data_IF_794878399733
#
_entry.id   IF_794878399733
#
_cell.length_a   1.000
_cell.length_b   1.000
_cell.length_c   1.000
_cell.angle_alpha   90.00
_cell.angle_beta   90.00
_cell.angle_gamma   90.00
#
_symmetry.space_group_name_H-M   'P 1'
#
loop_
_entity.id
_entity.type
_entity.pdbx_description
1 polymer ?
#
# COMPACT_ATOMS: atom_id res chain seq x y z
N UNK A 1 29.71 -4.25 -16.93
CA UNK A 1 28.50 -3.13 -16.64
C UNK A 1 27.69 -3.10 -15.76
N UNK A 2 27.70 -2.42 -14.31
CA UNK A 2 27.03 -2.83 -13.22
C UNK A 2 25.40 -2.00 -13.23
N UNK A 3 24.69 -2.83 -13.90
CA UNK A 3 23.62 -2.27 -14.25
C UNK A 3 22.20 -2.17 -12.67
N UNK A 4 22.87 -2.74 -12.15
CA UNK A 4 21.48 -2.13 -10.65
C UNK A 4 21.83 -0.79 -10.54
N UNK A 5 22.75 -0.02 -10.50
CA UNK A 5 22.61 1.23 -10.33
C UNK A 5 21.84 1.84 -11.06
N UNK A 6 21.99 1.64 -12.55
CA UNK A 6 20.70 2.43 -13.49
C UNK A 6 19.57 1.98 -13.04
N UNK A 7 19.48 0.47 -13.25
CA UNK A 7 17.89 0.42 -12.47
C UNK A 7 17.48 1.29 -11.60
N UNK A 8 18.08 1.25 -10.45
CA UNK A 8 17.41 1.76 -9.24
C UNK A 8 17.13 3.49 -9.58
N UNK A 9 17.96 3.98 -10.42
CA UNK A 9 17.96 5.33 -10.81
C UNK A 9 17.10 5.43 -11.55
N UNK A 10 16.82 4.67 -12.54
CA UNK A 10 15.48 4.74 -13.97
C UNK A 10 14.00 4.26 -12.80
N UNK A 11 13.73 3.61 -11.76
CA UNK A 11 12.61 3.40 -10.52
C UNK A 11 12.46 4.90 -10.09
N UNK A 12 13.72 5.51 -9.92
CA UNK A 12 13.44 6.83 -9.17
C UNK A 12 13.03 7.72 -10.11
N UNK A 13 13.69 7.99 -11.28
CA UNK A 13 12.54 8.75 -12.24
C UNK A 13 11.63 8.36 -12.25
N UNK A 14 11.22 7.03 -13.14
CA UNK A 14 9.83 6.94 -13.12
C UNK A 14 9.02 7.11 -12.17
N UNK A 15 8.78 7.00 -11.14
CA UNK A 15 8.43 7.49 -9.45
C UNK A 15 8.32 8.84 -9.64
N UNK A 16 9.09 9.78 -9.56
CA UNK A 16 8.96 11.00 -10.18
C UNK A 16 8.27 12.02 -11.19
N UNK A 17 7.86 10.73 -12.31
CA UNK A 17 7.57 11.26 -13.19
C UNK A 17 5.95 11.01 -13.18
N UNK A 18 5.85 9.87 -12.73
CA UNK A 18 4.39 9.46 -12.03
C UNK A 18 3.44 10.36 -10.95
N UNK A 19 4.56 10.18 -10.29
CA UNK A 19 4.11 11.49 -9.31
C UNK A 19 3.32 13.15 -9.29
N UNK A 20 4.33 13.26 -10.56
CA UNK A 20 3.96 15.14 -11.50
C UNK A 20 2.89 14.56 -12.27
N UNK A 21 1.86 13.49 -12.64
CA UNK A 21 0.74 13.38 -13.53
C UNK A 21 -0.43 13.23 -12.36
N UNK A 22 -0.41 13.32 -11.05
CA UNK A 22 -1.18 12.78 -10.42
C UNK A 22 -2.07 13.96 -10.62
N UNK A 23 -2.05 15.08 -10.95
CA UNK A 23 -2.31 16.29 -11.10
C UNK A 23 -3.12 16.12 -12.16
N UNK A 24 -5.17 15.94 -11.65
CA UNK A 24 -6.21 15.59 -12.61
C UNK A 24 -6.87 14.13 -12.90
N UNK A 25 -6.76 13.30 -11.86
CA UNK A 25 -7.21 12.12 -11.79
C UNK A 25 -8.67 12.22 -10.85
N UNK A 26 -9.98 12.27 -11.41
CA UNK A 26 -10.96 11.99 -11.13
C UNK A 26 -11.03 10.68 -9.95
N UNK A 27 -11.62 11.78 -8.20
CA UNK A 27 -11.66 10.76 -7.28
C UNK A 27 -12.85 9.26 -7.56
N UNK A 28 -12.16 8.84 -7.32
CA UNK A 28 -13.51 7.12 -6.94
C UNK A 28 -13.79 6.85 -6.12
N UNK A 29 -14.92 7.38 -5.63
CA UNK A 29 -15.48 6.55 -4.13
C UNK A 29 -16.27 5.71 -4.06
N UNK A 30 -16.02 4.64 -3.57
CA UNK A 30 -16.70 3.38 -3.33
C UNK A 30 -18.10 3.58 -2.67
N UNK A 31 -19.12 2.99 -3.02
CA UNK A 31 -20.15 3.09 -2.48
C UNK A 31 -20.04 2.39 -0.29
N UNK A 32 -19.54 1.02 -0.89
CA UNK A 32 -19.24 0.57 0.34
C UNK A 32 -17.85 -0.74 0.24
N UNK A 33 -17.63 -0.25 1.26
CA UNK A 33 -16.29 -0.77 1.29
C UNK A 33 -16.04 -2.74 1.61
N UNK A 34 -16.13 -3.23 0.64
CA UNK A 34 -15.86 -4.80 0.43
C UNK A 34 -14.70 -5.42 0.64
N UNK A 35 -13.74 -4.74 -0.96
CA UNK A 35 -12.63 -5.32 -0.84
C UNK A 35 -11.44 -4.78 -0.43
N UNK A 36 -10.55 -4.81 0.45
CA UNK A 36 -9.33 -4.33 1.00
C UNK A 36 -8.21 -4.96 0.67
N UNK A 37 -7.03 -3.97 -0.65
CA UNK A 37 -5.46 -4.29 -0.35
C UNK A 37 -4.89 -3.41 0.46
N UNK A 38 -4.31 -4.12 0.96
CA UNK A 38 -3.11 -3.69 2.25
C UNK A 38 -1.40 -3.92 1.64
N UNK A 39 -0.97 -2.76 2.15
CA UNK A 39 0.24 -2.49 1.52
C UNK A 39 1.50 -2.66 2.10
N UNK A 40 2.29 -3.49 2.85
CA UNK A 40 3.36 -2.97 4.32
C UNK A 40 4.55 -3.43 3.99
N UNK A 41 4.79 -3.20 5.48
CA UNK A 41 6.76 -3.64 5.05
C UNK A 41 6.77 -4.59 6.08
N UNK A 42 7.42 -5.42 5.84
CA UNK A 42 8.13 -6.50 6.27
C UNK A 42 8.54 -6.45 7.60
N UNK A 43 8.98 -5.35 8.05
CA UNK A 43 9.17 -4.73 9.75
C UNK A 43 8.29 -4.31 10.27
N UNK A 44 6.58 -4.19 9.95
CA UNK A 44 5.54 -4.38 10.60
C UNK A 44 5.29 -5.36 10.69
N UNK A 45 5.77 -6.39 10.44
CA UNK A 45 5.40 -7.69 10.78
C UNK A 45 6.07 -8.56 11.59
N UNK A 46 5.57 -9.18 13.43
CA UNK A 46 6.02 -9.41 14.12
C UNK A 46 5.19 -10.01 15.01
N UNK A 47 5.21 -9.78 16.55
CA UNK A 47 4.21 -9.86 17.09
C UNK A 47 3.04 -9.97 17.47
N UNK A 48 2.65 -8.16 16.20
CA UNK A 48 1.17 -7.74 15.94
C UNK A 48 0.24 -8.27 15.12
N UNK A 49 -0.85 -9.06 14.74
CA UNK A 49 -0.95 -9.37 13.93
C UNK A 49 -2.29 -7.90 12.89
N UNK A 50 -1.74 -7.03 12.34
CA UNK A 50 -2.40 -6.29 11.43
C UNK A 50 -3.92 -7.04 10.60
N UNK A 51 -3.59 -7.86 10.47
CA UNK A 51 -4.95 -8.26 9.45
C UNK A 51 -6.36 -8.66 10.80
N UNK A 52 -5.95 -9.28 11.61
CA UNK A 52 -6.88 -9.57 12.73
C UNK A 52 -7.56 -8.12 13.06
N UNK A 53 -6.60 -7.29 13.75
CA UNK A 53 -6.77 -6.21 14.01
C UNK A 53 -8.17 -5.16 12.96
N UNK A 54 -7.08 -5.44 11.60
CA UNK A 54 -7.78 -4.25 10.92
C UNK A 54 -9.52 -4.83 10.42
N UNK A 55 -9.55 -6.58 10.53
CA UNK A 55 -10.91 -7.10 10.27
C UNK A 55 -11.64 -7.00 11.31
N UNK A 56 -11.34 -7.10 12.63
CA UNK A 56 -12.06 -6.59 13.98
C UNK A 56 -13.07 -5.23 14.01
N UNK A 57 -11.81 -3.85 13.07
CA UNK A 57 -11.83 -2.50 13.74
C UNK A 57 -13.06 -2.47 12.05
N UNK A 58 -12.85 -3.16 11.12
CA UNK A 58 -13.70 -2.27 9.62
C UNK A 58 -14.70 -3.66 10.16
N UNK A 59 -14.71 -4.62 10.92
CA UNK A 59 -15.96 -5.59 10.93
C UNK A 59 -16.43 -6.10 9.91
N UNK A 60 -14.43 -6.68 9.01
CA UNK A 60 -15.38 -7.48 7.53
C UNK A 60 -14.37 -8.92 7.88
N UNK A 61 -14.86 -9.93 7.32
CA UNK A 61 -13.84 -11.27 7.30
C UNK A 61 -12.53 -10.93 6.88
N UNK A 62 -11.84 -11.88 7.45
CA UNK A 62 -10.38 -11.98 6.78
C UNK A 62 -9.97 -12.16 5.03
N UNK A 63 -11.09 -13.26 4.51
CA UNK A 63 -11.21 -12.95 3.19
C UNK A 63 -11.09 -11.80 2.20
N UNK A 64 -11.45 -10.51 2.93
CA UNK A 64 -12.01 -9.61 2.04
C UNK A 64 -10.94 -8.72 2.42
N UNK A 65 -9.48 -9.00 2.79
CA UNK A 65 -8.32 -8.79 2.28
C UNK A 65 -7.19 -9.54 1.87
N UNK A 66 -6.82 -8.75 1.14
CA UNK A 66 -5.81 -8.99 0.41
C UNK A 66 -4.11 -8.15 0.97
N UNK A 67 -3.55 -9.08 1.43
CA UNK A 67 -2.26 -8.31 1.81
C UNK A 67 -0.93 -8.69 1.29
N UNK A 68 -0.26 -7.80 1.48
CA UNK A 68 0.69 -7.91 0.21
C UNK A 68 2.54 -6.96 0.69
N UNK A 69 3.24 -7.96 0.94
CA UNK A 69 4.49 -7.29 1.85
C UNK A 69 5.68 -6.99 1.19
N UNK A 70 6.32 -5.88 1.00
CA UNK A 70 7.29 -5.33 0.39
C UNK A 70 8.40 -6.01 1.77
N UNK A 71 9.11 -7.10 1.17
CA UNK A 71 10.42 -7.53 1.78
C UNK A 71 11.67 -7.05 1.90
N UNK A 72 11.85 -5.53 3.01
CA UNK A 72 13.14 -5.07 2.93
C UNK A 72 13.75 -5.78 3.53
N UNK A 73 13.57 -6.90 4.38
CA UNK A 73 14.47 -7.69 5.39
C UNK A 73 13.95 -9.19 5.16
N UNK A 74 14.63 -9.99 5.11
CA UNK A 74 14.85 -11.44 5.17
C UNK A 74 13.52 -11.94 6.17
N UNK A 75 12.65 -12.06 6.14
CA UNK A 75 11.92 -12.69 7.28
C UNK A 75 11.38 -13.84 6.88
N UNK A 76 11.58 -15.53 7.10
CA UNK A 76 11.15 -16.43 6.87
C UNK A 76 9.61 -16.84 7.56
N UNK A 77 9.12 -15.92 8.34
CA UNK A 77 7.63 -15.77 8.84
C UNK A 77 6.73 -15.37 7.93
N UNK A 78 7.27 -13.85 7.27
CA UNK A 78 6.40 -13.05 6.47
C UNK A 78 6.60 -13.82 5.55
N UNK A 79 7.29 -14.46 4.54
CA UNK A 79 7.39 -15.37 2.90
C UNK A 79 6.64 -16.37 3.46
N UNK A 80 6.76 -16.98 4.22
CA UNK A 80 5.75 -18.17 4.32
C UNK A 80 4.29 -18.10 4.37
N UNK A 81 3.92 -17.15 5.34
CA UNK A 81 2.41 -16.91 5.64
C UNK A 81 2.13 -15.96 4.52
N UNK A 82 2.43 -14.48 3.97
CA UNK A 82 1.77 -13.86 3.24
C UNK A 82 2.39 -13.68 1.90
N UNK A 83 1.70 -13.07 0.73
CA UNK A 83 2.51 -12.58 -0.46
C UNK A 83 3.08 -11.39 -0.17
N UNK A 84 4.19 -11.85 -0.92
CA UNK A 84 5.59 -10.74 -0.64
C UNK A 84 6.26 -10.46 -2.09
N UNK A 85 6.83 -9.35 -1.93
CA UNK A 85 7.05 -9.08 -3.20
C UNK A 85 8.79 -7.81 -2.65
N UNK A 86 9.67 -7.82 -3.48
CA UNK A 86 10.59 -6.90 -3.18
C UNK A 86 11.25 -5.99 -4.46
N UNK A 87 12.85 -5.55 -4.27
CA UNK A 87 13.64 -4.97 -5.16
C UNK A 87 13.53 -5.55 -6.61
N UNK A 88 13.61 -6.84 -6.36
CA UNK A 88 13.72 -8.28 -7.24
C UNK A 88 12.84 -7.70 -8.22
N UNK A 89 11.57 -7.89 -7.96
CA UNK A 89 10.37 -7.84 -8.84
C UNK A 89 9.67 -6.51 -9.50
N UNK A 90 11.18 -5.63 -9.65
CA UNK A 90 10.60 -4.68 -10.32
C UNK A 90 12.06 -4.84 -11.48
N UNK A 91 11.38 -4.48 -12.46
CA UNK A 91 12.82 -4.30 -13.73
C UNK A 91 12.67 -2.49 -13.53
N UNK A 92 13.28 -1.99 -14.57
CA UNK A 92 13.63 -0.70 -15.25
C UNK A 92 12.23 -0.02 -15.22
N UNK A 93 12.28 0.99 -15.15
CA UNK A 93 11.24 2.57 -15.19
C UNK A 93 10.14 2.01 -14.65
N UNK A 94 10.25 1.26 -13.23
CA UNK A 94 9.10 0.88 -12.26
C UNK A 94 8.00 -0.19 -13.31
N UNK A 95 8.23 -0.89 -14.03
CA UNK A 95 7.97 -2.35 -14.89
C UNK A 95 7.71 -3.68 -13.29
N UNK A 96 6.60 -3.78 -13.50
CA UNK A 96 6.26 -5.21 -12.55
C UNK A 96 6.71 -6.60 -13.39
N UNK A 97 7.28 -7.24 -12.33
CA UNK A 97 7.98 -8.36 -12.91
C UNK A 97 6.87 -9.53 -12.36
N UNK A 98 6.74 -9.14 -10.89
CA UNK A 98 6.14 -10.75 -10.19
C UNK A 98 4.49 -10.87 -10.25
N UNK A 99 4.18 -11.96 -10.94
CA UNK A 99 2.48 -11.91 -11.08
C UNK A 99 1.59 -11.75 -9.85
N UNK A 100 1.83 -12.02 -8.61
CA UNK A 100 1.24 -11.40 -7.72
C UNK A 100 1.15 -10.00 -7.79
N UNK A 101 2.66 -9.32 -7.45
CA UNK A 101 2.21 -7.70 -7.30
C UNK A 101 1.47 -7.25 -8.58
N UNK A 102 1.47 -7.93 -10.24
CA UNK A 102 0.47 -7.40 -11.39
C UNK A 102 -0.97 -7.69 -11.04
N UNK A 103 -1.03 -8.65 -10.11
CA UNK A 103 -2.44 -8.79 -9.76
C UNK A 103 -2.92 -7.76 -8.28
N UNK A 104 -2.15 -7.69 -7.77
CA UNK A 104 -2.33 -7.08 -6.85
C UNK A 104 -2.72 -5.34 -7.05
N UNK A 105 -1.81 -4.73 -8.22
CA UNK A 105 -2.15 -3.87 -8.64
C UNK A 105 -3.40 -3.82 -9.52
N UNK A 106 -3.86 -4.42 -10.05
CA UNK A 106 -5.10 -4.56 -11.43
C UNK A 106 -6.28 -4.82 -10.62
N UNK A 107 -6.32 -5.16 -9.42
CA UNK A 107 -7.22 -5.35 -8.78
C UNK A 107 -8.37 -3.84 -8.40
N UNK A 108 -9.05 -4.24 -8.44
CA UNK A 108 -10.29 -3.07 -7.80
C UNK A 108 -10.86 -2.83 -6.74
N UNK A 109 -9.57 -2.26 -5.71
CA UNK A 109 -9.77 -2.71 -4.61
C UNK A 109 -10.86 -1.72 -3.97
N UNK A 110 -12.20 -1.32 -3.06
CA UNK A 110 -12.58 -0.71 -2.58
C UNK A 110 -11.53 0.27 -1.99
N UNK A 111 -10.76 -0.21 -0.84
CA UNK A 111 -9.79 0.13 0.31
C UNK A 111 -8.28 -0.19 -0.25
N UNK A 112 -7.72 0.51 -0.48
CA UNK A 112 -5.88 0.53 -0.48
C UNK A 112 -5.27 0.89 0.51
N UNK A 113 -5.03 0.37 1.76
CA UNK A 113 -3.98 1.09 2.50
C UNK A 113 -2.66 0.80 2.82
N UNK A 114 -1.89 1.82 2.83
CA UNK A 114 -0.90 1.58 2.88
C UNK A 114 0.08 1.96 3.81
N UNK A 115 0.76 0.82 4.70
CA UNK A 115 1.67 1.25 6.03
C UNK A 115 3.28 1.68 5.55
N UNK A 116 3.11 1.37 4.30
CA UNK A 116 4.67 1.53 4.38
C UNK A 116 5.17 3.10 4.38
N UNK A 117 6.90 3.23 4.82
CA UNK A 117 7.04 4.38 5.07
C UNK A 117 7.43 5.38 3.55
N UNK A 118 6.79 6.56 3.67
CA UNK A 118 6.49 7.99 2.58
C UNK A 118 7.45 7.10 1.74
N UNK A 119 8.95 7.51 2.26
CA UNK A 119 10.11 7.08 1.25
C UNK A 119 10.44 5.94 0.46
N UNK A 120 9.65 4.65 0.68
CA UNK A 120 9.62 3.78 -0.17
C UNK A 120 9.48 3.66 -1.63
N UNK A 121 10.00 3.86 -2.52
CA UNK A 121 9.74 4.28 -4.05
C UNK A 121 8.73 2.94 -4.36
N UNK A 122 8.87 1.89 -4.17
CA UNK A 122 8.56 0.43 -4.16
C UNK A 122 7.21 0.61 -3.63
N UNK A 123 6.61 0.86 -2.05
CA UNK A 123 5.56 0.99 -1.66
C UNK A 123 4.34 2.15 -2.62
N UNK A 124 5.58 3.19 -2.86
CA UNK A 124 5.08 4.38 -3.65
C UNK A 124 4.42 4.36 -5.72
N UNK A 125 5.26 2.92 -5.63
CA UNK A 125 4.83 3.20 -6.75
C UNK A 125 3.76 1.89 -7.32
N UNK A 126 3.65 0.85 -6.41
CA UNK A 126 2.99 -0.08 -6.13
C UNK A 126 1.39 0.58 -5.41
N UNK A 127 1.83 1.96 -4.64
CA UNK A 127 0.14 2.79 -4.89
C UNK A 127 0.09 3.26 -5.67
N UNK A 128 1.16 4.22 -6.48
CA UNK A 128 0.44 4.80 -7.80
C UNK A 128 -0.01 3.64 -9.00
N UNK A 129 0.35 2.97 -8.94
CA UNK A 129 0.17 2.15 -9.75
C UNK A 129 -1.53 1.13 -9.76
N UNK A 130 -1.82 1.21 -8.31
CA UNK A 130 -3.05 0.43 -8.07
C UNK A 130 -3.94 1.03 -8.41
N UNK A 131 -5.37 0.22 -9.06
CA UNK A 131 -6.40 1.08 -9.42
C UNK A 131 -7.11 0.70 -8.34
N UNK A 132 -7.18 0.76 -7.04
CA UNK A 132 -7.83 0.61 -6.02
C UNK A 132 -8.68 2.18 -5.99
N UNK A 133 -9.77 2.35 -5.90
CA UNK A 133 -11.11 3.67 -5.40
C UNK A 133 -10.36 4.79 -4.65
N UNK A 134 -10.35 4.05 -3.32
CA UNK A 134 -10.00 4.89 -2.08
C UNK A 134 -8.28 4.66 -2.00
N UNK A 135 -7.51 5.54 -1.66
CA UNK A 135 -6.11 4.94 -0.64
C UNK A 135 -5.66 5.92 0.34
N UNK A 136 -5.76 5.53 1.41
CA UNK A 136 -5.18 6.17 2.54
C UNK A 136 -3.73 5.24 2.71
N UNK A 137 -2.93 6.54 3.90
CA UNK A 137 -1.75 6.15 3.99
C UNK A 137 -1.71 7.11 5.37
N UNK A 138 -0.52 7.07 6.31
CA UNK A 138 0.09 7.66 7.17
C UNK A 138 0.11 9.02 6.83
N UNK A 139 -0.08 10.04 7.49
CA UNK A 139 -0.12 11.44 6.95
C UNK A 139 1.95 11.86 6.54
N UNK A 140 1.83 12.49 5.47
CA UNK A 140 3.18 12.89 5.08
C UNK A 140 3.12 13.80 4.10
N UNK A 141 3.61 14.83 3.63
CA UNK A 141 3.47 16.09 2.92
C UNK A 141 3.78 15.76 1.57
N UNK A 142 4.95 14.62 1.86
CA UNK A 142 5.70 14.22 0.45
C UNK A 142 4.93 13.47 -0.56
N UNK A 143 4.31 12.74 -0.03
CA UNK A 143 3.50 11.63 -0.55
C UNK A 143 1.11 12.18 -0.75
N UNK A 144 1.13 12.96 -0.27
CA UNK A 144 -0.30 13.44 0.23
C UNK A 144 -0.83 13.16 -1.48
N UNK A 145 -0.52 13.77 -2.39
CA UNK A 145 -1.12 13.62 -3.56
C UNK A 145 -1.30 12.49 -4.12
N UNK A 146 -1.11 11.28 -3.79
CA UNK A 146 -1.24 9.94 -4.11
C UNK A 146 -2.03 9.21 -3.06
N UNK A 147 -2.58 10.09 -2.48
CA UNK A 147 -3.86 9.18 -1.37
C UNK A 147 -5.55 10.27 -1.59
N UNK A 148 -6.05 9.78 -0.91
CA UNK A 148 -7.26 10.41 -1.22
C UNK A 148 -7.53 11.05 0.26
N UNK A 149 -7.17 10.38 1.18
CA UNK A 149 -7.16 10.93 2.78
C UNK A 149 -5.98 10.33 3.52
N UNK A 150 -4.91 11.23 4.31
CA UNK A 150 -3.57 10.64 5.19
C UNK A 150 -4.13 10.64 6.71
N UNK A 151 -3.96 9.74 7.95
CA UNK A 151 -4.29 10.16 8.58
C UNK A 151 -2.74 10.18 9.59
N UNK A 152 -3.17 11.65 10.43
CA UNK A 152 -1.80 12.16 11.53
C UNK A 152 -1.57 11.41 12.44
N UNK A 153 -0.97 10.29 12.64
CA UNK A 153 -0.72 9.17 13.51
C UNK A 153 0.79 9.20 13.45
N UNK A 154 1.42 8.42 14.38
CA UNK A 154 3.14 8.02 14.18
C UNK A 154 2.86 6.74 13.56
N UNK A 155 3.58 6.53 12.71
CA UNK A 155 3.70 5.11 11.69
C UNK A 155 4.23 3.44 12.68
N UNK A 156 4.37 3.86 13.95
CA UNK A 156 4.73 2.34 14.78
C UNK A 156 3.45 2.28 15.68
N UNK A 157 2.39 3.12 15.73
CA UNK A 157 1.17 3.20 16.08
C UNK A 157 -0.22 2.49 15.06
N UNK A 158 0.30 1.09 14.82
CA UNK A 158 -1.16 0.71 13.87
C UNK A 158 -2.34 0.31 14.34
N UNK A 159 -2.51 0.13 15.55
CA UNK A 159 -3.82 0.26 16.23
C UNK A 159 -4.76 1.42 16.39
N UNK A 160 -3.61 2.31 16.47
CA UNK A 160 -4.54 3.73 16.86
C UNK A 160 -4.71 4.28 14.94
N UNK A 161 -3.57 3.97 14.28
CA UNK A 161 -4.36 4.28 12.85
C UNK A 161 -5.45 3.41 12.63
N UNK A 162 -5.68 2.33 12.70
CA UNK A 162 -6.79 1.47 12.17
C UNK A 162 -8.15 1.78 12.83
N UNK A 163 -8.01 2.53 14.33
CA UNK A 163 -9.22 3.38 15.21
C UNK A 163 -9.32 4.41 14.40
N UNK A 164 -8.78 5.08 13.72
CA UNK A 164 -8.79 6.52 13.01
C UNK A 164 -9.45 6.38 11.72
N UNK A 165 -9.18 5.29 10.93
CA UNK A 165 -9.24 4.74 10.00
C UNK A 165 -10.74 4.45 9.62
N UNK A 166 -10.91 3.53 10.66
CA UNK A 166 -12.54 3.05 11.33
C UNK A 166 -13.56 4.09 11.72
N UNK A 167 -13.25 5.49 12.24
CA UNK A 167 -13.81 6.55 12.07
C UNK A 167 -14.08 7.00 10.64
N UNK A 168 -13.19 7.35 10.15
CA UNK A 168 -13.29 8.08 9.04
C UNK A 168 -14.30 7.24 8.20
N UNK A 169 -14.16 6.02 8.53
CA UNK A 169 -14.70 5.60 6.77
C UNK A 169 -16.24 5.40 7.36
N UNK A 170 -16.19 5.21 8.75
CA UNK A 170 -18.26 5.61 9.34
C UNK A 170 -18.91 6.62 9.12
N UNK A 171 -17.70 7.80 9.42
CA UNK A 171 -18.52 9.26 8.72
C UNK A 171 -18.59 9.28 7.47
N UNK A 172 -17.90 8.81 6.57
CA UNK A 172 -18.17 8.65 5.35
C UNK A 172 -19.18 7.39 5.20
N UNK A 173 -19.70 6.95 5.87
CA UNK A 173 -21.07 6.21 5.26
C UNK A 173 -20.47 4.64 4.58
N UNK A 174 -18.93 4.45 4.47
CA UNK A 174 -18.23 3.38 3.76
C UNK A 174 -18.72 1.89 4.09
N UNK A 175 -18.18 1.98 5.89
CA UNK A 175 -18.77 0.58 6.66
C UNK A 175 -19.89 0.60 7.63
#
# INVERSE_FOLDING_TARGET
MNFKGLRKNTIQLYYAQEFKKLSKKEVKVPQFVETVGVLADSRLFGSYDISRNLSQKLGKPHKDFEIIIFENLKDDFVTQHYNTFSEKDFGMYGKLKAENLKGFVDTDYDLLINYCHPKSVYGNIVTIKSKAKLKVSFADESVAEMYNFTIAVDSNKIDVFNDELAKYLQILELI
#
